data_IF_588132386054
#
_entry.id   IF_588132386054
#
_cell.length_a   1.000
_cell.length_b   1.000
_cell.length_c   1.000
_cell.angle_alpha   90.00
_cell.angle_beta   90.00
_cell.angle_gamma   90.00
#
_symmetry.space_group_name_H-M   'P 1'
#
loop_
_entity.id
_entity.type
_entity.pdbx_description
1 polymer ?
#
# COMPACT_ATOMS: atom_id res chain seq x y z
N UNK A 1 -50.69 10.05 -51.87
CA UNK A 1 -49.92 10.12 -52.91
C UNK A 1 -48.16 9.41 -52.36
N UNK A 2 -47.98 8.41 -53.15
CA UNK A 2 -46.97 8.30 -54.57
C UNK A 2 -45.46 9.53 -53.99
N UNK A 3 -44.94 9.18 -54.86
CA UNK A 3 -44.58 7.71 -55.55
C UNK A 3 -43.08 7.40 -55.60
N UNK A 4 -42.69 6.52 -55.90
CA UNK A 4 -41.30 6.01 -56.67
C UNK A 4 -40.08 5.82 -55.82
N UNK A 5 -38.95 4.91 -56.62
CA UNK A 5 -38.66 4.03 -57.33
C UNK A 5 -37.05 3.58 -57.74
N UNK A 6 -36.57 2.40 -57.93
CA UNK A 6 -36.87 1.03 -58.34
C UNK A 6 -36.67 0.24 -57.12
N UNK A 7 -35.77 -0.51 -57.51
CA UNK A 7 -35.26 -1.48 -58.48
C UNK A 7 -34.46 -2.90 -58.17
N UNK A 8 -34.71 -4.04 -58.81
CA UNK A 8 -34.41 -5.59 -58.10
C UNK A 8 -33.30 -5.92 -58.16
N UNK A 9 -32.53 -7.06 -57.47
CA UNK A 9 -31.55 -7.64 -57.56
C UNK A 9 -31.15 -8.94 -56.69
N UNK A 10 -32.18 -9.96 -56.94
CA UNK A 10 -31.68 -11.29 -56.40
C UNK A 10 -30.48 -11.92 -57.34
N UNK A 11 -29.73 -12.09 -55.96
CA UNK A 11 -29.00 -14.03 -56.20
C UNK A 11 -28.40 -14.20 -54.95
N UNK A 12 -28.94 -15.64 -54.50
CA UNK A 12 -28.72 -16.52 -53.54
C UNK A 12 -26.84 -17.44 -54.10
N UNK A 13 -26.27 -16.91 -53.54
CA UNK A 13 -24.86 -17.75 -53.54
C UNK A 13 -23.79 -17.86 -52.19
N UNK A 14 -23.84 -19.29 -51.84
CA UNK A 14 -23.06 -19.89 -50.92
C UNK A 14 -21.65 -19.49 -51.27
N UNK A 15 -20.93 -19.00 -50.34
CA UNK A 15 -19.73 -18.71 -50.80
C UNK A 15 -18.95 -18.10 -49.28
N UNK A 16 -18.44 -19.64 -48.21
CA UNK A 16 -17.82 -19.72 -47.04
C UNK A 16 -16.25 -18.93 -48.36
N UNK A 17 -16.03 -17.84 -46.74
CA UNK A 17 -14.39 -17.63 -46.18
C UNK A 17 -14.08 -16.28 -45.74
N UNK A 18 -13.50 -16.58 -44.55
CA UNK A 18 -12.68 -15.74 -43.52
C UNK A 18 -13.73 -14.40 -42.83
N UNK A 19 -14.06 -15.16 -41.63
CA UNK A 19 -14.06 -13.81 -40.54
C UNK A 19 -13.01 -14.15 -39.37
N UNK A 20 -12.14 -13.08 -38.71
CA UNK A 20 -11.02 -12.71 -38.26
C UNK A 20 -11.15 -13.79 -36.80
N UNK A 21 -9.78 -14.19 -36.37
CA UNK A 21 -9.40 -15.32 -35.47
C UNK A 21 -9.46 -14.66 -33.98
N UNK A 22 -10.51 -13.99 -33.09
CA UNK A 22 -10.20 -13.25 -31.80
C UNK A 22 -11.42 -13.15 -31.26
N UNK A 23 -12.65 -14.20 -31.68
CA UNK A 23 -14.09 -14.13 -30.85
C UNK A 23 -14.04 -15.37 -30.14
N UNK A 24 -12.66 -15.93 -29.28
CA UNK A 24 -12.90 -17.60 -28.50
C UNK A 24 -12.30 -17.48 -27.30
N UNK A 25 -12.27 -16.72 -26.18
CA UNK A 25 -11.62 -16.41 -24.77
C UNK A 25 -12.73 -16.19 -23.96
N UNK A 26 -14.14 -16.76 -24.01
CA UNK A 26 -14.93 -15.92 -23.36
C UNK A 26 -16.50 -17.37 -23.34
N UNK A 27 -16.36 -18.66 -22.65
CA UNK A 27 -17.38 -19.71 -22.12
C UNK A 27 -16.60 -20.83 -21.66
N UNK A 28 -15.39 -21.39 -20.73
CA UNK A 28 -15.76 -22.27 -20.30
C UNK A 28 -15.06 -22.66 -18.51
N UNK A 29 -15.63 -21.94 -17.82
CA UNK A 29 -15.40 -22.08 -16.28
C UNK A 29 -16.43 -22.19 -15.67
N UNK A 30 -17.33 -22.94 -15.58
CA UNK A 30 -18.51 -22.75 -14.73
C UNK A 30 -18.85 -24.46 -14.20
N UNK A 31 -18.43 -24.69 -12.89
CA UNK A 31 -18.41 -25.85 -12.22
C UNK A 31 -17.10 -26.18 -11.06
N UNK A 32 -17.72 -26.91 -10.00
CA UNK A 32 -17.09 -26.73 -8.79
C UNK A 32 -16.35 -25.99 -8.18
N UNK A 33 -16.97 -25.08 -7.74
CA UNK A 33 -16.90 -24.72 -6.33
C UNK A 33 -16.98 -25.58 -5.14
N UNK A 34 -15.82 -26.66 -4.86
CA UNK A 34 -15.86 -27.60 -3.68
C UNK A 34 -15.77 -27.05 -2.74
N UNK A 35 -16.09 -27.85 -1.28
CA UNK A 35 -16.77 -27.06 -0.13
C UNK A 35 -14.88 -26.82 0.32
N UNK A 36 -14.29 -25.50 0.10
CA UNK A 36 -13.45 -24.89 1.16
C UNK A 36 -14.06 -25.47 2.49
N UNK A 37 -13.53 -26.27 3.24
CA UNK A 37 -13.55 -26.64 4.69
C UNK A 37 -12.88 -25.23 5.07
N UNK A 38 -13.34 -24.50 6.48
CA UNK A 38 -12.82 -23.90 7.00
C UNK A 38 -12.13 -24.30 7.84
N UNK A 39 -10.65 -24.70 7.66
CA UNK A 39 -9.52 -25.54 8.31
C UNK A 39 -9.14 -24.23 9.08
N UNK A 40 -9.67 -24.68 10.57
CA UNK A 40 -9.61 -23.42 11.80
C UNK A 40 -7.62 -23.22 11.78
N UNK A 41 -7.39 -22.21 11.72
CA UNK A 41 -5.92 -21.30 11.52
C UNK A 41 -5.35 -21.11 13.31
N UNK A 42 -6.06 -22.81 13.83
CA UNK A 42 -5.63 -22.74 15.37
C UNK A 42 -4.43 -23.40 15.93
N UNK A 43 -3.66 -24.23 14.47
CA UNK A 43 -2.75 -25.38 14.67
C UNK A 43 -1.82 -24.67 13.32
N UNK A 44 -1.63 -23.64 13.28
CA UNK A 44 -0.29 -23.27 12.07
C UNK A 44 0.77 -23.28 13.14
N UNK A 45 1.84 -24.05 12.53
CA UNK A 45 3.26 -24.38 13.52
C UNK A 45 4.04 -23.23 14.25
N UNK A 46 3.68 -22.53 15.36
CA UNK A 46 4.46 -21.47 15.77
C UNK A 46 5.78 -21.96 15.76
N UNK A 47 6.51 -21.14 14.36
CA UNK A 47 7.97 -21.31 14.80
C UNK A 47 7.94 -19.89 15.53
N UNK A 48 8.75 -20.71 16.60
CA UNK A 48 9.86 -20.06 17.58
C UNK A 48 10.64 -19.69 17.05
N UNK A 49 11.28 -18.75 16.37
CA UNK A 49 12.21 -18.21 15.62
C UNK A 49 13.41 -17.49 16.95
N UNK A 50 13.61 -18.58 17.39
CA UNK A 50 14.81 -18.69 18.40
C UNK A 50 15.71 -17.64 17.92
N UNK A 51 16.50 -16.35 18.50
CA UNK A 51 17.26 -14.78 18.48
C UNK A 51 18.66 -15.28 17.71
N UNK A 52 18.81 -16.59 17.61
CA UNK A 52 19.83 -17.25 16.93
C UNK A 52 20.09 -17.72 15.50
N UNK A 53 18.53 -17.74 15.01
CA UNK A 53 18.14 -18.04 13.35
C UNK A 53 17.97 -17.05 12.39
N UNK A 54 18.10 -16.03 12.76
CA UNK A 54 18.44 -14.78 11.48
C UNK A 54 19.88 -15.44 11.35
N UNK A 55 20.44 -14.97 10.33
CA UNK A 55 21.54 -15.49 9.94
C UNK A 55 22.50 -14.33 10.25
N UNK A 56 23.67 -14.00 10.55
CA UNK A 56 25.23 -13.01 11.27
C UNK A 56 24.41 -11.60 10.61
N UNK A 57 24.18 -10.55 11.34
CA UNK A 57 23.74 -9.37 11.10
C UNK A 57 24.54 -8.77 9.57
N UNK A 58 25.68 -9.04 10.11
CA UNK A 58 27.15 -8.20 9.67
C UNK A 58 26.90 -8.79 7.82
N UNK A 59 26.07 -9.96 7.74
CA UNK A 59 26.34 -10.81 6.09
C UNK A 59 25.35 -10.40 5.36
N UNK A 60 23.57 -9.73 6.12
CA UNK A 60 23.17 -9.15 5.87
C UNK A 60 23.32 -7.49 5.54
N UNK A 61 24.44 -7.16 6.27
CA UNK A 61 24.43 -5.69 5.79
C UNK A 61 25.57 -5.80 4.47
N UNK A 62 26.97 -6.54 4.35
CA UNK A 62 27.18 -6.81 3.92
C UNK A 62 26.63 -6.99 2.26
N UNK A 63 25.47 -7.52 1.74
CA UNK A 63 24.64 -7.57 1.36
C UNK A 63 23.70 -6.00 0.77
N UNK A 64 23.34 -5.29 1.90
CA UNK A 64 22.73 -4.47 1.59
C UNK A 64 23.90 -3.37 1.45
N UNK A 65 25.16 -3.23 1.53
CA UNK A 65 26.41 -2.85 1.17
C UNK A 65 26.36 -3.06 -0.03
N UNK A 66 26.63 -3.85 -0.47
CA UNK A 66 26.90 -4.77 -1.91
C UNK A 66 25.43 -4.26 -2.85
N UNK A 67 23.95 -4.18 -2.55
CA UNK A 67 22.60 -3.94 -3.39
C UNK A 67 22.74 -2.03 -3.47
N UNK A 68 23.43 -1.42 -2.39
CA UNK A 68 23.22 0.01 -2.80
C UNK A 68 24.80 0.34 -3.04
N UNK A 69 25.52 -0.14 -3.47
CA UNK A 69 26.90 -0.05 -4.80
C UNK A 69 26.33 -0.24 -5.71
N UNK A 70 25.94 -1.36 -6.21
CA UNK A 70 24.81 -1.42 -7.27
C UNK A 70 23.87 -0.12 -7.86
N UNK A 71 23.32 0.26 -7.12
CA UNK A 71 22.30 1.38 -7.00
C UNK A 71 23.58 2.43 -7.14
N UNK A 72 24.65 2.92 -6.87
CA UNK A 72 25.25 4.10 -7.46
C UNK A 72 25.44 4.62 -6.10
N UNK A 73 25.07 4.21 -4.43
CA UNK A 73 25.34 5.07 -3.31
C UNK A 73 27.22 4.82 -2.94
N UNK A 74 27.56 6.21 -3.06
CA UNK A 74 29.14 5.86 -2.00
C UNK A 74 29.41 5.66 -1.49
N UNK A 75 31.16 5.38 -1.09
CA UNK A 75 31.57 4.30 -0.25
C UNK A 75 31.68 5.36 1.23
N UNK A 76 31.50 6.68 1.08
CA UNK A 76 31.64 7.45 1.77
C UNK A 76 30.46 7.57 2.27
N UNK A 77 29.02 7.48 1.87
CA UNK A 77 27.85 7.47 2.17
C UNK A 77 27.77 6.25 2.78
N UNK A 78 27.96 5.40 2.38
CA UNK A 78 27.66 3.68 2.88
C UNK A 78 28.44 3.66 4.17
N UNK A 79 29.74 4.32 4.77
CA UNK A 79 30.65 4.16 5.26
C UNK A 79 30.17 5.22 7.03
N UNK A 80 29.71 5.90 6.45
CA UNK A 80 29.35 7.09 7.67
C UNK A 80 28.04 6.71 8.36
N UNK A 81 26.56 6.33 6.98
CA UNK A 81 25.53 5.73 7.13
C UNK A 81 25.47 4.70 8.11
N UNK A 82 26.23 3.73 7.68
CA UNK A 82 26.05 2.19 8.28
C UNK A 82 27.39 2.16 9.12
N UNK A 83 28.19 2.98 9.53
CA UNK A 83 28.90 2.76 10.82
C UNK A 83 28.67 2.19 12.16
N UNK A 84 28.74 0.93 12.56
CA UNK A 84 28.80 0.73 13.74
C UNK A 84 26.93 0.38 14.30
N UNK A 85 26.39 0.42 13.49
CA UNK A 85 24.89 -0.03 13.22
C UNK A 85 24.78 -1.56 13.84
N UNK A 86 23.82 -1.83 14.82
CA UNK A 86 23.56 -3.31 15.16
C UNK A 86 22.03 -3.09 15.65
N UNK A 87 21.64 -4.47 15.80
CA UNK A 87 20.32 -4.35 15.71
C UNK A 87 19.51 -4.40 17.14
N UNK A 88 18.65 -3.26 16.81
CA UNK A 88 17.91 -2.51 18.02
C UNK A 88 16.96 -3.70 18.60
N UNK A 89 17.07 -4.96 19.66
CA UNK A 89 16.29 -5.60 20.22
C UNK A 89 14.76 -4.89 20.30
N UNK A 90 14.49 -4.26 20.85
CA UNK A 90 13.38 -3.02 21.01
C UNK A 90 12.54 -2.82 19.18
N UNK A 91 13.24 -2.51 18.47
CA UNK A 91 12.38 -2.22 17.27
C UNK A 91 11.70 -3.46 16.92
N UNK A 92 12.47 -4.74 16.95
CA UNK A 92 11.88 -6.17 16.61
C UNK A 92 11.20 -6.69 17.04
N UNK A 93 11.15 -6.28 18.84
CA UNK A 93 9.99 -6.75 19.63
C UNK A 93 8.55 -5.85 19.42
N UNK A 94 8.59 -4.30 19.11
CA UNK A 94 7.81 -3.66 18.44
C UNK A 94 7.00 -3.83 17.14
N UNK A 95 7.82 -4.50 16.28
CA UNK A 95 7.19 -5.01 14.86
C UNK A 95 6.50 -6.05 15.05
N UNK A 96 6.96 -6.86 15.74
CA UNK A 96 6.34 -8.55 16.59
C UNK A 96 5.17 -7.99 17.01
N UNK A 97 5.16 -6.39 17.64
CA UNK A 97 3.90 -6.47 18.30
C UNK A 97 3.00 -5.49 17.84
N UNK A 98 2.18 -5.41 17.01
CA UNK A 98 1.32 -4.09 16.47
C UNK A 98 0.14 -4.15 17.19
N UNK A 99 -0.23 -3.18 18.33
CA UNK A 99 -1.38 -3.14 19.15
C UNK A 99 -2.84 -3.13 18.17
N UNK A 100 -2.78 -2.23 17.52
CA UNK A 100 -3.63 -1.68 16.33
C UNK A 100 -4.70 -2.95 15.84
N UNK A 101 -4.36 -4.28 16.05
CA UNK A 101 -5.21 -5.58 15.70
C UNK A 101 -5.63 -5.90 16.82
N UNK A 102 -4.99 -5.44 18.43
CA UNK A 102 -5.89 -6.38 19.24
C UNK A 102 -7.15 -4.97 19.52
N UNK A 103 -7.42 -3.62 19.24
CA UNK A 103 -8.15 -2.89 19.48
C UNK A 103 -9.91 -3.03 18.57
N UNK A 104 -10.37 -2.62 19.66
CA UNK A 104 -11.80 -2.53 19.00
C UNK A 104 -12.12 -0.96 18.18
N UNK A 105 -12.98 -0.74 16.95
CA UNK A 105 -12.85 0.14 16.41
C UNK A 105 -13.38 1.43 17.20
N UNK A 106 -13.74 1.44 17.85
CA UNK A 106 -14.23 2.62 19.12
C UNK A 106 -12.83 3.24 19.56
N UNK A 107 -12.25 1.99 20.38
CA UNK A 107 -10.84 2.20 20.99
C UNK A 107 -10.02 2.35 20.60
N UNK A 108 -10.04 2.60 18.92
CA UNK A 108 -8.85 2.86 17.85
C UNK A 108 -8.99 4.10 17.89
N UNK A 109 -10.54 4.51 17.52
CA UNK A 109 -10.97 5.81 17.22
C UNK A 109 -10.94 7.15 18.46
N UNK A 110 -11.16 6.53 19.24
CA UNK A 110 -11.34 7.33 20.82
C UNK A 110 -9.24 7.49 21.37
N UNK A 111 -8.79 7.11 20.92
CA UNK A 111 -7.21 6.52 20.73
C UNK A 111 -6.67 7.51 19.51
N UNK A 112 -7.57 7.59 18.68
CA UNK A 112 -6.81 8.53 17.30
C UNK A 112 -7.16 9.71 16.81
N UNK A 113 -8.46 9.94 17.49
CA UNK A 113 -9.26 11.19 16.76
C UNK A 113 -9.49 11.41 18.12
N UNK A 114 -9.11 12.26 19.24
CA UNK A 114 -9.46 13.08 20.82
C UNK A 114 -9.76 14.12 20.05
N UNK A 115 -10.77 14.47 21.01
CA UNK A 115 -11.37 16.16 20.95
C UNK A 115 -10.06 17.12 20.90
N UNK A 116 -9.10 17.03 21.35
CA UNK A 116 -7.86 17.91 21.64
C UNK A 116 -7.18 17.85 20.03
N UNK A 117 -6.94 16.57 19.35
CA UNK A 117 -6.62 16.52 18.23
C UNK A 117 -7.02 17.13 16.98
N UNK A 118 -8.76 17.09 17.13
CA UNK A 118 -9.40 17.54 16.65
C UNK A 118 -9.34 19.23 16.58
N UNK A 119 -9.16 19.81 17.67
CA UNK A 119 -8.96 20.80 18.17
C UNK A 119 -8.00 21.72 17.70
N UNK A 120 -6.69 20.93 17.71
CA UNK A 120 -5.31 21.32 17.32
C UNK A 120 -5.15 21.30 15.70
N UNK A 121 -5.86 20.13 15.09
CA UNK A 121 -6.35 19.99 13.15
C UNK A 121 -6.77 21.35 12.95
N UNK A 122 -7.84 21.69 13.80
CA UNK A 122 -8.68 22.76 13.34
C UNK A 122 -7.37 24.12 13.38
N UNK A 123 -7.14 24.20 14.00
CA UNK A 123 -6.10 25.53 14.19
C UNK A 123 -4.33 25.33 13.42
N UNK A 124 -4.36 24.26 13.15
CA UNK A 124 -3.46 24.00 11.91
C UNK A 124 -3.62 24.16 10.26
N UNK A 125 -5.46 23.87 10.55
CA UNK A 125 -5.79 24.19 9.11
C UNK A 125 -5.49 24.88 8.82
N UNK A 126 -6.13 26.56 9.92
CA UNK A 126 -5.86 27.97 9.37
C UNK A 126 -5.19 28.71 9.56
N UNK A 127 -3.93 27.91 10.18
CA UNK A 127 -2.36 28.66 10.39
C UNK A 127 -1.84 28.16 9.31
N UNK A 128 -2.15 26.85 8.29
CA UNK A 128 -1.54 26.79 6.98
C UNK A 128 -2.01 26.58 5.90
N UNK A 129 -3.53 27.72 5.77
CA UNK A 129 -4.48 27.82 4.77
C UNK A 129 -4.12 27.82 3.53
N UNK A 130 -3.13 28.64 2.97
CA UNK A 130 -2.38 29.17 1.95
C UNK A 130 -1.87 28.53 1.32
N UNK A 131 -1.44 27.58 1.88
CA UNK A 131 -0.41 26.20 1.34
C UNK A 131 -1.15 24.93 1.09
N UNK A 132 -2.50 24.84 2.27
CA UNK A 132 -3.36 24.20 1.50
C UNK A 132 -4.07 24.23 0.18
N UNK A 133 -4.38 25.32 0.32
CA UNK A 133 -5.30 25.98 -0.81
C UNK A 133 -3.74 25.64 -2.45
N UNK A 134 -2.67 25.95 -2.27
CA UNK A 134 -1.84 25.74 -3.30
C UNK A 134 -2.29 24.17 -3.30
N UNK A 135 -1.60 23.51 -2.59
CA UNK A 135 -2.01 21.68 -2.47
C UNK A 135 -2.84 20.84 -3.13
N UNK A 136 -3.97 21.50 -2.67
CA UNK A 136 -5.36 21.34 -3.08
C UNK A 136 -5.60 22.02 -4.86
N UNK A 137 -4.74 22.54 -5.02
CA UNK A 137 -5.00 23.21 -6.28
C UNK A 137 -4.00 22.10 -7.72
N UNK A 138 -2.89 21.99 -6.98
CA UNK A 138 -2.07 21.20 -7.81
C UNK A 138 -2.16 19.84 -7.64
N UNK A 139 -2.61 19.05 -6.48
CA UNK A 139 -2.87 17.53 -6.43
C UNK A 139 -3.94 16.65 -6.06
N UNK A 140 -5.16 17.78 -6.09
CA UNK A 140 -6.62 17.99 -6.16
C UNK A 140 -7.14 17.13 -4.88
N UNK A 141 -6.13 16.85 -3.81
CA UNK A 141 -6.91 16.58 -2.44
C UNK A 141 -7.07 17.60 -1.96
N UNK A 142 -8.22 17.85 -0.82
CA UNK A 142 -8.81 18.87 -0.24
C UNK A 142 -7.71 18.73 1.08
N UNK A 143 -7.22 19.67 1.10
CA UNK A 143 -6.53 20.26 2.65
C UNK A 143 -6.75 19.63 3.88
N UNK A 144 -7.97 19.08 4.11
CA UNK A 144 -8.59 18.56 5.59
C UNK A 144 -7.84 17.29 5.20
N UNK A 145 -8.27 16.77 4.48
CA UNK A 145 -7.33 15.54 4.47
C UNK A 145 -5.75 15.59 4.82
N UNK A 146 -5.13 16.41 4.51
CA UNK A 146 -3.48 16.66 4.52
C UNK A 146 -3.47 16.55 6.18
N UNK A 147 -4.19 17.57 6.34
CA UNK A 147 -3.99 17.78 7.78
C UNK A 147 -4.56 16.90 9.07
N UNK A 148 -5.36 15.83 8.43
CA UNK A 148 -6.32 14.85 9.34
C UNK A 148 -4.68 13.98 9.58
N UNK A 149 -4.24 13.38 7.99
CA UNK A 149 -3.00 12.26 8.22
C UNK A 149 -1.79 12.52 9.22
N UNK A 150 -1.06 14.44 8.97
CA UNK A 150 -0.46 14.79 9.49
C UNK A 150 -0.66 15.09 10.99
N UNK A 151 -1.60 15.38 11.43
CA UNK A 151 -2.28 14.91 12.95
C UNK A 151 -2.33 13.28 13.67
N UNK A 152 -2.66 12.21 12.64
CA UNK A 152 -2.42 10.81 13.11
C UNK A 152 -1.31 10.37 13.14
N UNK A 153 0.03 11.28 11.68
CA UNK A 153 1.01 10.23 12.09
C UNK A 153 1.68 10.84 13.20
N UNK A 154 1.88 12.21 13.24
CA UNK A 154 2.92 12.93 14.20
C UNK A 154 2.43 13.38 15.10
N UNK A 155 1.06 13.57 15.30
CA UNK A 155 0.56 14.90 15.84
C UNK A 155 0.73 16.65 15.36
N UNK A 156 1.07 16.67 13.73
CA UNK A 156 1.50 17.90 13.69
C UNK A 156 2.94 18.28 13.77
N UNK A 157 3.92 17.02 13.98
CA UNK A 157 5.28 17.43 13.75
C UNK A 157 5.89 17.05 15.42
N UNK A 158 4.79 16.85 16.27
CA UNK A 158 5.00 16.73 17.89
C UNK A 158 6.17 15.52 18.06
N UNK A 159 5.92 14.53 17.28
CA UNK A 159 5.76 13.07 17.71
C UNK A 159 6.47 12.26 15.94
N UNK A 160 7.67 12.38 16.44
CA UNK A 160 8.51 11.91 14.64
C UNK A 160 9.26 10.56 15.33
N UNK A 161 9.06 9.80 16.14
CA UNK A 161 9.73 8.68 16.41
C UNK A 161 10.87 8.89 17.60
N UNK A 162 11.34 7.81 17.99
CA UNK A 162 12.33 7.89 19.11
C UNK A 162 14.04 7.09 18.73
N UNK A 163 13.68 6.82 17.63
CA UNK A 163 15.13 5.40 17.04
C UNK A 163 15.84 6.64 15.51
N UNK A 164 17.18 6.02 15.50
CA UNK A 164 17.77 6.62 14.28
C UNK A 164 16.59 5.80 13.16
N UNK A 165 16.81 6.38 11.78
CA UNK A 165 16.48 5.89 10.62
C UNK A 165 17.38 4.59 9.82
N UNK A 166 18.62 4.88 10.50
CA UNK A 166 19.93 3.83 9.77
C UNK A 166 20.60 3.63 11.47
#
# INVERSE_FOLDING_TARGET
MLVALLGTGVYLSLGLKFLPLHWFAAAFFLTSFAEATAQTAADAPVIETTIGTLGPFDKWLEGVRQEARGQGISESTLHYALRNIKPIARIIELDRRQPEFTLTLDQYLDRTIPTSRIAKARRKFAENRELLEELQKKYQVPGRFVVALWGIESDFGNHTGGFSVV
#
